data_IF_487926113311
#
_entry.id   IF_487926113311
#
_cell.length_a   1.000
_cell.length_b   1.000
_cell.length_c   1.000
_cell.angle_alpha   90.00
_cell.angle_beta   90.00
_cell.angle_gamma   90.00
#
_symmetry.space_group_name_H-M   'P 1'
#
loop_
_entity.id
_entity.type
_entity.pdbx_description
1 polymer ?
#
# COMPACT_ATOMS: atom_id res chain seq x y z
N UNK A 1 -40.21 -48.69 -7.75
CA UNK A 1 -41.78 -48.10 -8.13
C UNK A 1 -42.16 -46.55 -7.76
N UNK A 2 -42.20 -45.91 -8.69
CA UNK A 2 -42.97 -44.46 -8.82
C UNK A 2 -44.73 -44.52 -8.64
N UNK A 3 -45.18 -44.22 -8.63
CA UNK A 3 -45.88 -43.20 -9.44
C UNK A 3 -46.42 -41.60 -9.01
N UNK A 4 -46.34 -40.23 -10.35
CA UNK A 4 -46.97 -39.94 -11.15
C UNK A 4 -47.51 -38.86 -11.28
N UNK A 5 -47.01 -37.91 -12.25
CA UNK A 5 -47.43 -36.55 -12.45
C UNK A 5 -49.10 -36.36 -12.55
N UNK A 6 -49.10 -34.98 -12.43
CA UNK A 6 -50.47 -34.17 -13.22
C UNK A 6 -50.13 -32.92 -13.67
N UNK A 7 -50.02 -33.32 -14.71
CA UNK A 7 -50.48 -31.80 -15.93
C UNK A 7 -51.65 -31.17 -15.56
N UNK A 8 -52.03 -29.71 -15.99
CA UNK A 8 -52.77 -28.76 -15.96
C UNK A 8 -52.47 -27.25 -16.32
N UNK A 9 -51.75 -26.74 -17.85
CA UNK A 9 -53.47 -26.61 -18.55
C UNK A 9 -54.10 -25.24 -18.17
N UNK A 10 -53.50 -23.86 -18.74
CA UNK A 10 -53.58 -23.08 -20.15
C UNK A 10 -54.79 -21.88 -19.39
N UNK A 11 -54.46 -20.91 -19.74
CA UNK A 11 -55.69 -20.37 -20.42
C UNK A 11 -54.98 -18.66 -20.88
N UNK A 12 -55.16 -18.79 -22.37
CA UNK A 12 -54.92 -17.42 -23.12
C UNK A 12 -55.90 -16.13 -23.19
N UNK A 13 -55.42 -15.19 -22.99
CA UNK A 13 -56.82 -14.21 -23.54
C UNK A 13 -55.76 -13.53 -24.29
N UNK A 14 -56.42 -12.57 -25.25
CA UNK A 14 -56.01 -11.66 -26.47
C UNK A 14 -56.66 -10.73 -26.14
N UNK A 15 -56.48 -9.58 -26.44
CA UNK A 15 -56.54 -8.52 -27.92
C UNK A 15 -56.68 -7.20 -26.90
N UNK A 16 -56.30 -6.19 -27.24
CA UNK A 16 -57.08 -5.18 -27.74
C UNK A 16 -56.54 -3.69 -28.46
N UNK A 17 -56.06 -3.71 -29.67
CA UNK A 17 -55.49 -2.63 -30.48
C UNK A 17 -56.19 -1.32 -30.41
N UNK A 18 -56.11 -0.10 -30.09
CA UNK A 18 -56.21 0.95 -30.19
C UNK A 18 -55.08 2.03 -31.21
N UNK A 19 -55.29 2.45 -32.07
CA UNK A 19 -54.66 3.10 -33.08
C UNK A 19 -55.40 4.74 -32.77
N UNK A 20 -54.35 6.11 -32.53
CA UNK A 20 -55.07 7.30 -32.75
C UNK A 20 -53.96 7.95 -33.33
N UNK A 21 -53.37 8.37 -34.03
CA UNK A 21 -53.44 10.14 -35.14
C UNK A 21 -52.27 10.50 -34.92
N UNK A 22 -51.39 10.87 -35.76
CA UNK A 22 -50.31 11.30 -36.28
C UNK A 22 -50.76 13.17 -36.15
N UNK A 23 -49.55 13.89 -35.05
CA UNK A 23 -49.61 15.04 -35.60
C UNK A 23 -48.49 15.74 -35.69
N UNK A 24 -48.83 16.45 -36.99
CA UNK A 24 -47.51 17.16 -37.57
C UNK A 24 -46.56 18.17 -36.53
N UNK A 25 -45.37 18.14 -36.60
CA UNK A 25 -44.92 19.17 -35.90
C UNK A 25 -44.91 20.72 -36.63
N UNK A 26 -45.00 21.62 -35.77
CA UNK A 26 -45.03 22.92 -35.67
C UNK A 26 -43.56 23.69 -35.62
N UNK A 27 -42.90 24.10 -36.60
CA UNK A 27 -41.56 24.83 -36.45
C UNK A 27 -41.31 26.05 -35.68
N UNK A 28 -41.08 25.23 -34.36
CA UNK A 28 -40.22 26.65 -33.48
C UNK A 28 -39.14 27.08 -33.70
N UNK A 29 -39.07 28.57 -33.51
CA UNK A 29 -37.44 29.41 -34.11
C UNK A 29 -36.84 29.03 -33.26
N UNK A 30 -35.86 28.82 -33.88
CA UNK A 30 -34.14 28.55 -33.30
C UNK A 30 -34.37 30.38 -32.67
N UNK A 31 -33.89 30.35 -31.09
CA UNK A 31 -32.84 31.44 -30.25
C UNK A 31 -31.87 31.25 -30.64
N UNK A 32 -30.70 32.01 -30.87
CA UNK A 32 -29.17 31.57 -30.64
C UNK A 32 -28.94 31.79 -29.37
N UNK A 33 -28.90 30.96 -28.44
CA UNK A 33 -28.06 30.98 -27.43
C UNK A 33 -26.41 30.68 -27.65
N UNK A 34 -25.64 31.80 -27.11
CA UNK A 34 -23.97 31.54 -27.23
C UNK A 34 -23.58 30.15 -26.79
N UNK A 35 -22.44 29.71 -27.21
CA UNK A 35 -22.34 28.27 -26.80
C UNK A 35 -21.64 28.12 -25.57
N UNK A 36 -22.13 27.59 -24.56
CA UNK A 36 -21.71 27.21 -22.92
C UNK A 36 -20.05 26.83 -23.02
N UNK A 37 -19.48 27.46 -22.63
CA UNK A 37 -18.09 26.96 -22.70
C UNK A 37 -18.37 25.57 -21.70
N UNK A 38 -17.89 24.59 -22.21
CA UNK A 38 -17.34 22.92 -21.88
C UNK A 38 -16.59 23.70 -20.08
N UNK A 39 -17.00 23.20 -19.37
CA UNK A 39 -16.07 23.02 -17.84
C UNK A 39 -14.87 22.60 -18.09
N UNK A 40 -13.90 23.50 -17.49
CA UNK A 40 -12.43 23.01 -17.76
C UNK A 40 -12.26 21.88 -16.82
N UNK A 41 -11.64 20.46 -17.95
CA UNK A 41 -11.45 19.55 -17.18
C UNK A 41 -10.46 20.00 -15.88
N UNK A 42 -10.92 19.37 -15.16
CA UNK A 42 -10.24 19.35 -13.58
C UNK A 42 -9.18 18.56 -13.27
N UNK A 43 -8.21 19.93 -13.25
CA UNK A 43 -6.73 19.52 -14.07
C UNK A 43 -6.88 18.55 -12.51
N UNK A 44 -5.95 17.92 -12.54
CA UNK A 44 -5.72 16.70 -11.74
C UNK A 44 -4.56 17.39 -10.60
N UNK A 45 -5.38 17.74 -9.37
CA UNK A 45 -4.32 18.16 -8.40
C UNK A 45 -3.17 17.17 -8.79
N UNK A 46 -2.13 18.25 -8.74
CA UNK A 46 -0.72 17.71 -8.46
C UNK A 46 -0.43 17.60 -7.24
N UNK A 47 -0.10 16.89 -6.37
CA UNK A 47 -0.02 16.46 -5.16
C UNK A 47 1.68 17.31 -5.11
N UNK A 48 1.95 18.07 -4.01
CA UNK A 48 3.15 18.55 -3.85
C UNK A 48 4.39 17.93 -4.01
N UNK A 49 4.34 17.24 -5.52
CA UNK A 49 5.66 16.42 -5.91
C UNK A 49 6.64 16.69 -5.26
N UNK A 50 7.89 16.05 -4.75
CA UNK A 50 8.99 16.12 -4.91
C UNK A 50 9.08 17.24 -5.61
N UNK A 51 9.77 18.68 -4.88
CA UNK A 51 10.27 19.50 -6.09
C UNK A 51 10.91 18.33 -6.97
N UNK A 52 10.62 19.18 -8.37
CA UNK A 52 11.84 18.78 -9.52
C UNK A 52 12.57 19.82 -9.50
N UNK A 53 13.72 19.54 -8.57
CA UNK A 53 14.79 20.31 -8.41
C UNK A 53 15.31 20.97 -9.41
N UNK A 54 15.71 22.08 -10.29
CA UNK A 54 15.99 22.25 -11.53
C UNK A 54 17.17 20.99 -10.99
N UNK A 55 17.51 20.07 -11.95
CA UNK A 55 18.86 18.93 -12.73
C UNK A 55 19.49 19.99 -13.26
N UNK A 56 20.39 20.69 -12.17
CA UNK A 56 21.77 21.81 -12.39
C UNK A 56 22.22 20.69 -13.47
N UNK A 57 22.75 21.55 -14.93
CA UNK A 57 23.86 20.92 -16.18
C UNK A 57 24.54 19.38 -15.31
N UNK A 58 24.86 19.40 -14.05
CA UNK A 58 25.69 18.34 -13.52
C UNK A 58 24.98 16.94 -12.58
N UNK A 59 23.72 17.05 -13.05
CA UNK A 59 23.10 16.27 -12.24
C UNK A 59 23.18 14.66 -12.75
N UNK A 60 23.55 13.81 -11.50
CA UNK A 60 24.11 12.60 -12.00
C UNK A 60 23.12 11.71 -13.00
N UNK A 61 21.46 12.00 -13.59
CA UNK A 61 20.76 11.57 -14.57
C UNK A 61 21.33 11.85 -15.73
N UNK A 62 21.80 13.54 -15.86
CA UNK A 62 21.97 14.62 -17.22
C UNK A 62 23.72 13.47 -17.32
N UNK A 63 24.74 13.34 -16.53
CA UNK A 63 25.69 12.87 -16.74
C UNK A 63 25.49 11.39 -17.36
N UNK A 64 24.83 10.39 -16.97
CA UNK A 64 24.26 8.77 -17.34
C UNK A 64 23.26 8.80 -18.88
N UNK A 65 22.55 10.30 -18.77
CA UNK A 65 21.91 10.20 -20.36
C UNK A 65 23.32 10.87 -21.79
N UNK A 66 23.65 11.59 -21.20
CA UNK A 66 25.32 12.36 -22.11
C UNK A 66 26.11 11.14 -22.60
N UNK A 67 26.11 9.72 -21.51
CA UNK A 67 27.07 8.70 -21.63
C UNK A 67 26.44 7.74 -22.66
N UNK A 68 25.23 7.35 -22.17
CA UNK A 68 24.46 6.35 -23.21
C UNK A 68 24.18 7.14 -24.53
N UNK A 69 24.31 8.69 -24.77
CA UNK A 69 23.91 9.30 -25.95
C UNK A 69 25.20 8.74 -26.92
N UNK A 70 26.50 8.46 -25.98
CA UNK A 70 27.29 8.04 -27.10
C UNK A 70 27.91 7.06 -27.98
N UNK A 71 26.61 6.11 -27.17
CA UNK A 71 26.75 4.67 -28.64
C UNK A 71 25.76 4.69 -29.46
N UNK A 72 25.94 4.41 -30.81
CA UNK A 72 25.36 4.45 -31.86
C UNK A 72 24.15 3.49 -31.79
N UNK A 73 23.26 3.58 -32.62
CA UNK A 73 22.20 2.84 -32.79
C UNK A 73 22.41 2.05 -33.85
N UNK A 74 22.15 0.78 -33.50
CA UNK A 74 22.34 -0.68 -34.04
C UNK A 74 21.49 -0.96 -35.00
N UNK A 75 21.73 -1.53 -36.16
CA UNK A 75 20.50 -1.93 -37.28
C UNK A 75 20.35 -3.28 -36.85
N UNK A 76 18.95 -4.15 -37.40
CA UNK A 76 18.27 -5.61 -37.18
C UNK A 76 18.88 -6.32 -37.85
N UNK A 77 20.62 -5.95 -38.58
CA UNK A 77 21.57 -6.86 -39.38
C UNK A 77 22.62 -7.12 -38.75
N UNK A 78 22.84 -6.10 -37.53
CA UNK A 78 23.80 -5.99 -36.95
C UNK A 78 23.69 -6.36 -35.33
N UNK A 79 22.37 -6.38 -34.37
CA UNK A 79 21.48 -7.26 -33.91
C UNK A 79 21.68 -8.66 -33.95
N UNK A 80 21.67 -9.45 -35.03
CA UNK A 80 21.38 -10.87 -35.46
C UNK A 80 23.26 -11.19 -35.51
N UNK A 81 24.05 -10.44 -36.29
CA UNK A 81 25.59 -10.70 -35.89
C UNK A 81 25.82 -11.01 -34.08
N UNK A 82 25.58 -9.86 -33.87
CA UNK A 82 25.92 -9.53 -32.26
C UNK A 82 25.30 -10.61 -31.74
N UNK A 83 24.49 -11.32 -31.74
CA UNK A 83 23.37 -12.54 -30.95
C UNK A 83 23.84 -13.81 -31.24
N UNK A 84 24.72 -13.82 -32.85
CA UNK A 84 25.25 -15.28 -33.31
C UNK A 84 26.51 -14.86 -32.03
N UNK A 85 27.38 -13.85 -32.57
CA UNK A 85 28.62 -13.78 -31.53
C UNK A 85 28.92 -14.15 -29.84
N UNK A 86 27.42 -13.58 -28.88
CA UNK A 86 26.85 -13.53 -28.15
C UNK A 86 26.87 -15.36 -27.82
N UNK A 87 25.77 -16.16 -28.93
CA UNK A 87 25.96 -17.40 -28.87
C UNK A 87 27.46 -18.35 -28.89
N UNK A 88 28.10 -17.40 -29.70
CA UNK A 88 29.68 -17.98 -29.56
C UNK A 88 30.34 -17.94 -27.96
N UNK A 89 30.06 -17.22 -27.15
CA UNK A 89 30.67 -16.79 -26.01
C UNK A 89 31.27 -14.91 -25.86
N UNK A 90 31.06 -14.58 -27.23
CA UNK A 90 31.94 -13.17 -26.93
C UNK A 90 30.85 -12.49 -25.85
N UNK A 91 31.84 -11.93 -25.09
CA UNK A 91 31.30 -11.18 -23.86
C UNK A 91 31.51 -9.61 -24.43
N UNK A 92 32.27 -8.81 -25.23
CA UNK A 92 32.27 -8.11 -25.90
C UNK A 92 31.03 -7.67 -26.72
N UNK A 93 30.77 -8.58 -27.69
CA UNK A 93 29.82 -8.09 -28.36
C UNK A 93 28.30 -8.36 -27.36
N UNK A 94 28.02 -9.03 -26.40
CA UNK A 94 27.07 -8.72 -25.43
C UNK A 94 27.34 -7.48 -24.83
N UNK A 95 28.37 -6.88 -24.39
CA UNK A 95 28.03 -5.23 -23.98
C UNK A 95 27.88 -4.71 -24.73
N UNK A 96 28.29 -4.36 -26.34
CA UNK A 96 28.06 -3.66 -27.36
C UNK A 96 26.59 -3.84 -27.69
N UNK A 97 25.75 -4.90 -27.59
CA UNK A 97 24.25 -5.16 -27.73
C UNK A 97 23.85 -4.27 -26.74
N UNK A 98 24.27 -4.73 -25.14
CA UNK A 98 23.43 -3.84 -23.73
C UNK A 98 23.64 -2.27 -24.26
N UNK A 99 24.98 -2.04 -24.64
CA UNK A 99 24.68 -0.24 -24.70
C UNK A 99 24.22 0.66 -25.55
N UNK A 100 24.36 -0.04 -27.16
CA UNK A 100 23.59 0.41 -27.78
C UNK A 100 21.84 0.76 -27.68
N UNK A 101 21.44 -0.43 -26.24
CA UNK A 101 19.74 -0.26 -26.02
C UNK A 101 19.82 0.17 -25.00
N UNK A 102 20.67 0.90 -24.20
CA UNK A 102 20.30 1.47 -23.09
C UNK A 102 19.43 2.80 -23.11
N UNK A 103 18.95 3.54 -24.38
CA UNK A 103 18.33 4.55 -24.49
C UNK A 103 16.68 4.22 -24.59
N UNK A 104 16.57 2.24 -25.08
CA UNK A 104 15.36 1.99 -24.51
C UNK A 104 14.65 1.78 -23.04
N UNK A 105 15.66 1.41 -22.48
CA UNK A 105 15.28 1.15 -20.86
C UNK A 105 15.17 2.73 -21.00
N UNK A 106 16.12 3.69 -20.82
CA UNK A 106 15.37 5.07 -20.28
C UNK A 106 14.26 5.33 -20.46
N UNK A 107 13.43 5.33 -22.10
CA UNK A 107 12.34 5.47 -22.44
C UNK A 107 11.47 4.77 -21.51
N UNK A 108 11.38 3.32 -21.50
CA UNK A 108 10.72 2.86 -20.64
C UNK A 108 10.46 2.98 -19.23
N UNK A 109 11.40 3.41 -18.59
CA UNK A 109 12.01 3.32 -17.13
C UNK A 109 10.60 5.03 -16.71
N UNK A 110 10.47 5.90 -17.76
CA UNK A 110 9.86 6.97 -17.70
C UNK A 110 8.48 7.04 -17.58
N UNK A 111 7.75 5.86 -17.99
CA UNK A 111 6.57 5.22 -17.98
C UNK A 111 6.27 5.29 -16.44
N UNK A 112 6.87 4.60 -15.86
CA UNK A 112 7.31 4.05 -14.17
C UNK A 112 7.80 5.15 -13.62
N UNK A 113 7.81 6.77 -13.82
CA UNK A 113 8.37 7.28 -13.07
C UNK A 113 7.13 7.75 -12.42
N UNK A 114 7.58 8.26 -10.72
CA UNK A 114 6.35 9.01 -9.64
C UNK A 114 5.78 7.69 -8.98
N UNK A 115 6.10 6.19 -9.55
CA UNK A 115 5.52 5.06 -8.44
C UNK A 115 6.05 4.58 -7.66
N UNK A 116 7.07 5.40 -6.72
CA UNK A 116 7.66 5.08 -5.83
C UNK A 116 9.02 4.61 -5.73
N UNK A 117 9.41 4.56 -7.07
CA UNK A 117 11.15 4.09 -7.13
C UNK A 117 11.92 5.86 -7.86
N UNK A 118 12.83 6.03 -7.21
CA UNK A 118 13.62 7.09 -8.12
C UNK A 118 13.60 6.52 -9.08
N UNK A 119 14.04 7.47 -10.98
CA UNK A 119 14.14 6.94 -12.05
C UNK A 119 15.24 6.27 -12.39
N UNK A 120 16.75 6.89 -11.53
CA UNK A 120 17.60 6.00 -11.66
C UNK A 120 17.71 4.77 -11.44
N UNK A 121 17.01 4.31 -9.99
CA UNK A 121 16.79 3.12 -9.69
C UNK A 121 15.98 2.44 -10.95
N UNK A 122 14.85 2.98 -11.49
CA UNK A 122 13.78 1.95 -11.87
C UNK A 122 14.58 1.77 -13.39
N UNK A 123 15.63 2.67 -13.77
CA UNK A 123 16.79 2.74 -14.99
C UNK A 123 17.76 1.42 -14.94
N UNK A 124 18.14 1.27 -13.84
CA UNK A 124 19.65 0.12 -13.26
C UNK A 124 18.39 -1.14 -13.39
N UNK A 125 17.43 -1.22 -12.65
CA UNK A 125 16.57 -2.77 -12.63
C UNK A 125 16.09 -3.31 -14.03
N UNK A 126 15.64 -1.81 -14.85
CA UNK A 126 15.21 -2.19 -16.31
C UNK A 126 16.59 -2.40 -16.82
N UNK A 127 17.90 -1.61 -16.80
CA UNK A 127 19.12 -2.74 -17.17
C UNK A 127 19.37 -4.41 -17.04
N UNK A 128 19.22 -4.18 -15.59
CA UNK A 128 19.16 -5.89 -15.37
C UNK A 128 18.19 -6.54 -16.04
N UNK A 129 17.10 -6.10 -16.61
CA UNK A 129 16.01 -6.68 -17.47
C UNK A 129 16.70 -6.97 -18.67
N UNK A 130 16.88 -5.81 -19.05
CA UNK A 130 17.79 -5.38 -20.64
C UNK A 130 18.77 -6.60 -20.84
N UNK A 131 19.99 -6.83 -19.61
CA UNK A 131 20.67 -8.00 -19.80
C UNK A 131 20.41 -9.54 -19.80
N UNK A 132 19.15 -9.73 -19.18
CA UNK A 132 18.80 -10.78 -19.05
C UNK A 132 18.42 -11.16 -20.29
N UNK A 133 17.33 -10.06 -21.36
CA UNK A 133 16.85 -10.50 -22.68
C UNK A 133 17.80 -10.45 -23.77
N UNK A 134 18.93 -9.72 -23.91
CA UNK A 134 20.42 -9.98 -24.43
C UNK A 134 20.75 -11.42 -24.31
N UNK A 135 21.19 -11.95 -23.41
CA UNK A 135 21.57 -13.44 -22.76
C UNK A 135 20.53 -14.85 -23.71
N UNK A 136 19.66 -14.25 -23.44
CA UNK A 136 18.20 -14.85 -24.40
C UNK A 136 17.80 -14.68 -25.49
N UNK A 137 18.11 -13.86 -25.81
CA UNK A 137 17.63 -13.65 -27.56
C UNK A 137 17.85 -14.40 -28.35
N UNK A 138 17.16 -14.83 -29.21
CA UNK A 138 17.22 -15.54 -30.61
C UNK A 138 16.71 -14.82 -32.05
N UNK A 139 17.94 -13.95 -33.05
CA UNK A 139 17.24 -13.78 -34.13
C UNK A 139 16.73 -14.60 -35.00
N UNK A 140 16.86 -16.00 -34.74
CA UNK A 140 16.41 -16.84 -35.55
C UNK A 140 14.41 -17.15 -35.78
N UNK A 141 13.58 -16.46 -34.69
CA UNK A 141 12.54 -16.56 -34.31
C UNK A 141 11.77 -14.83 -35.01
N UNK A 142 12.51 -14.53 -36.27
CA UNK A 142 12.27 -13.15 -36.40
C UNK A 142 11.81 -11.76 -35.70
N UNK A 143 12.08 -12.19 -34.96
CA UNK A 143 11.34 -10.56 -33.64
C UNK A 143 12.94 -9.62 -33.76
N UNK A 144 12.40 -8.26 -33.59
CA UNK A 144 13.75 -7.29 -32.85
C UNK A 144 14.00 -7.54 -31.54
N UNK A 145 14.79 -6.91 -30.99
CA UNK A 145 15.07 -7.36 -30.00
C UNK A 145 14.60 -5.77 -28.96
N UNK A 146 14.34 -4.49 -29.21
CA UNK A 146 13.54 -3.99 -29.00
C UNK A 146 12.07 -4.58 -28.34
N UNK A 147 11.54 -5.61 -29.03
CA UNK A 147 10.03 -6.17 -29.05
C UNK A 147 10.27 -7.17 -27.91
N UNK A 148 11.25 -8.06 -28.10
CA UNK A 148 11.36 -9.15 -26.81
C UNK A 148 11.99 -8.45 -25.62
N UNK A 149 12.97 -6.98 -26.16
CA UNK A 149 13.64 -6.73 -24.72
C UNK A 149 12.83 -6.04 -23.60
N UNK A 150 12.03 -5.25 -24.29
CA UNK A 150 10.94 -4.57 -23.96
C UNK A 150 10.15 -5.03 -22.81
N UNK A 151 9.77 -6.59 -23.09
CA UNK A 151 9.24 -7.27 -22.18
C UNK A 151 9.40 -7.69 -20.93
N UNK A 152 11.05 -7.99 -20.69
CA UNK A 152 11.76 -8.37 -19.62
C UNK A 152 12.10 -7.18 -19.20
N UNK A 153 12.74 -5.93 -19.53
CA UNK A 153 12.75 -4.59 -18.94
C UNK A 153 11.45 -4.22 -18.27
N UNK A 154 10.35 -4.26 -18.94
CA UNK A 154 8.84 -3.83 -18.12
C UNK A 154 8.74 -5.07 -16.91
N UNK A 155 8.86 -6.04 -17.11
CA UNK A 155 8.71 -7.27 -15.76
C UNK A 155 9.97 -7.18 -14.75
N UNK A 156 11.39 -6.65 -15.55
CA UNK A 156 11.92 -5.96 -14.18
C UNK A 156 11.60 -4.80 -13.10
N UNK A 157 11.25 -4.15 -14.08
CA UNK A 157 10.94 -2.71 -13.28
C UNK A 157 9.53 -3.13 -12.40
N UNK A 158 8.43 -3.39 -12.56
CA UNK A 158 7.12 -4.00 -12.20
C UNK A 158 7.68 -4.96 -10.79
N UNK A 159 8.48 -5.85 -11.36
CA UNK A 159 8.89 -7.06 -10.08
C UNK A 159 9.38 -5.82 -9.10
N UNK A 160 10.81 -5.07 -9.60
CA UNK A 160 11.32 -4.34 -8.48
C UNK A 160 10.33 -3.02 -7.98
N UNK A 161 9.30 -2.31 -8.47
CA UNK A 161 8.58 -1.70 -8.31
C UNK A 161 7.27 -2.49 -6.92
N UNK A 162 6.97 -3.80 -7.21
CA UNK A 162 6.23 -4.54 -6.31
C UNK A 162 6.92 -4.81 -5.16
N UNK A 163 8.27 -4.86 -5.28
CA UNK A 163 9.23 -5.20 -3.88
C UNK A 163 10.06 -4.03 -3.21
N UNK A 164 9.81 -2.83 -3.65
CA UNK A 164 10.67 -1.57 -2.87
C UNK A 164 10.00 -0.45 -3.22
N UNK A 165 8.88 -0.53 -3.79
CA UNK A 165 8.33 1.12 -3.74
C UNK A 165 7.38 0.96 -2.46
N UNK A 166 7.30 0.08 -1.44
CA UNK A 166 6.54 1.00 -0.35
C UNK A 166 7.42 0.47 1.16
N UNK A 167 7.43 1.27 2.16
CA UNK A 167 7.81 1.23 3.36
C UNK A 167 7.52 0.12 4.13
N UNK A 168 6.30 -0.24 4.24
CA UNK A 168 5.91 -1.45 4.62
C UNK A 168 5.95 -2.20 3.32
N UNK A 169 6.87 -2.95 2.79
CA UNK A 169 6.76 -4.42 2.14
C UNK A 169 5.72 -5.09 2.13
N UNK A 170 4.64 -5.29 1.00
CA UNK A 170 3.46 -6.06 0.66
C UNK A 170 4.05 -7.42 -0.48
N UNK A 171 3.92 -8.61 -0.22
CA UNK A 171 4.03 -10.03 -1.11
C UNK A 171 3.28 -9.46 -2.45
N UNK A 172 3.48 -9.85 -3.70
CA UNK A 172 3.57 -9.24 -4.89
C UNK A 172 2.21 -9.41 -5.14
N UNK A 173 1.32 -10.43 -4.48
CA UNK A 173 0.50 -10.73 -4.82
C UNK A 173 -0.90 -10.06 -4.25
N UNK A 174 -0.65 -9.39 -3.33
CA UNK A 174 -1.22 -8.50 -2.90
C UNK A 174 -1.32 -6.58 -3.39
N UNK A 175 -0.06 -7.06 -4.13
CA UNK A 175 0.36 -5.59 -5.05
C UNK A 175 0.08 -5.74 -6.13
N UNK A 176 -0.60 -6.68 -6.85
CA UNK A 176 -1.54 -6.89 -7.68
C UNK A 176 -2.80 -6.59 -7.81
N UNK A 177 -3.33 -7.43 -6.54
CA UNK A 177 -4.81 -7.30 -6.04
C UNK A 177 -5.52 -6.22 -5.81
N UNK A 178 -4.26 -5.17 -5.21
CA UNK A 178 -4.53 -3.74 -4.98
C UNK A 178 -4.11 -2.99 -6.39
N UNK A 179 -3.58 -3.13 -7.72
CA UNK A 179 -3.21 -2.56 -8.55
C UNK A 179 -4.75 -2.91 -9.43
N UNK A 180 -5.39 -4.37 -9.22
CA UNK A 180 -6.80 -4.39 -10.04
C UNK A 180 -7.75 -3.47 -9.03
N UNK A 181 -8.04 -3.26 -8.20
CA UNK A 181 -9.14 -2.91 -7.09
C UNK A 181 -8.40 -1.78 -7.73
N UNK A 182 -8.06 -0.52 -7.95
CA UNK A 182 -7.53 0.30 -8.23
C UNK A 182 -8.43 0.72 -9.76
N UNK A 183 -7.89 0.33 -10.58
CA UNK A 183 -8.33 0.22 -11.88
C UNK A 183 -9.87 -0.40 -12.02
N UNK A 184 -10.80 -1.31 -11.49
CA UNK A 184 -11.99 -1.31 -11.25
C UNK A 184 -12.68 -0.11 -10.57
N UNK A 185 -11.65 0.29 -9.39
CA UNK A 185 -12.30 1.34 -8.67
C UNK A 185 -12.45 2.66 -9.71
N UNK A 186 -11.69 3.32 -10.40
CA UNK A 186 -11.84 3.95 -11.10
C UNK A 186 -12.70 4.11 -12.57
N UNK A 187 -12.87 2.63 -13.16
CA UNK A 187 -14.13 2.15 -13.68
C UNK A 187 -15.36 2.43 -13.53
N UNK A 188 -15.62 1.80 -12.36
CA UNK A 188 -16.40 2.04 -11.31
C UNK A 188 -17.01 3.73 -11.08
N UNK A 189 -16.18 4.45 -10.69
CA UNK A 189 -16.25 5.84 -10.09
C UNK A 189 -16.60 6.66 -11.74
N UNK A 190 -16.04 6.29 -12.70
CA UNK A 190 -16.51 6.84 -14.03
C UNK A 190 -17.46 6.43 -14.50
N UNK A 191 -18.11 5.37 -13.96
CA UNK A 191 -19.71 4.92 -14.40
C UNK A 191 -21.03 5.22 -13.86
N UNK A 192 -20.45 5.51 -12.18
CA UNK A 192 -21.11 5.79 -10.94
C UNK A 192 -21.29 6.99 -10.73
N UNK A 193 -20.35 8.51 -11.19
CA UNK A 193 -19.55 9.53 -11.18
C UNK A 193 -19.39 9.87 -9.89
N UNK A 194 -19.08 9.13 -8.75
CA UNK A 194 -18.70 8.96 -7.67
C UNK A 194 -18.20 7.96 -6.75
N UNK A 195 -17.26 8.14 -5.76
CA UNK A 195 -16.51 6.83 -5.24
C UNK A 195 -17.35 5.76 -5.23
N UNK A 196 -16.82 4.37 -5.41
CA UNK A 196 -17.74 2.97 -5.16
C UNK A 196 -17.43 2.75 -4.01
N UNK A 197 -18.37 2.29 -3.16
CA UNK A 197 -18.28 1.58 -1.89
C UNK A 197 -17.72 0.04 -1.84
N UNK A 198 -17.38 -0.20 -0.73
CA UNK A 198 -16.48 -1.42 -0.50
C UNK A 198 -17.23 -2.82 -1.31
N UNK A 199 -18.79 -2.77 -1.15
CA UNK A 199 -19.70 -3.93 -1.66
C UNK A 199 -19.63 -3.84 -3.30
N UNK A 200 -19.90 -2.51 -3.52
CA UNK A 200 -19.67 -2.64 -5.19
C UNK A 200 -18.38 -3.00 -5.88
N UNK A 201 -16.97 -2.92 -4.84
CA UNK A 201 -15.74 -3.18 -5.30
C UNK A 201 -15.83 -5.09 -5.14
N UNK A 202 -16.29 -5.44 -3.95
CA UNK A 202 -16.07 -6.52 -3.65
C UNK A 202 -17.47 -7.72 -4.60
N UNK A 203 -18.24 -6.85 -5.34
CA UNK A 203 -18.76 -7.68 -6.64
C UNK A 203 -18.35 -7.69 -7.59
N UNK A 204 -17.70 -6.76 -8.39
CA UNK A 204 -17.04 -6.71 -9.32
C UNK A 204 -15.47 -7.61 -9.09
N UNK A 205 -14.73 -7.60 -8.24
CA UNK A 205 -13.96 -7.89 -7.96
C UNK A 205 -13.98 -9.92 -7.22
N UNK A 206 -15.00 -10.20 -7.20
CA UNK A 206 -15.10 -11.60 -6.57
C UNK A 206 -14.87 -11.85 -5.41
N UNK A 207 -14.69 -10.63 -4.14
CA UNK A 207 -14.59 -10.95 -3.32
C UNK A 207 -15.53 -10.60 -1.83
N UNK A 208 -15.21 -11.29 -0.77
CA UNK A 208 -16.09 -10.74 0.22
C UNK A 208 -15.53 -9.09 0.43
N UNK A 209 -16.63 -8.33 1.16
CA UNK A 209 -16.11 -6.21 1.61
C UNK A 209 -15.48 -6.63 2.65
N UNK A 210 -15.22 -6.95 3.58
CA UNK A 210 -14.22 -7.11 4.12
C UNK A 210 -13.04 -7.41 3.73
N UNK A 211 -12.84 -8.55 2.75
CA UNK A 211 -10.94 -8.82 2.23
C UNK A 211 -10.97 -6.98 1.07
N UNK A 212 -11.91 -6.56 0.72
CA UNK A 212 -11.76 -5.14 0.18
C UNK A 212 -11.12 -3.97 1.23
N UNK A 213 -11.97 -4.06 2.10
CA UNK A 213 -11.68 -2.85 3.06
C UNK A 213 -10.07 -3.32 3.84
N UNK A 214 -9.93 -4.45 3.60
CA UNK A 214 -8.49 -4.80 4.28
C UNK A 214 -7.28 -4.39 3.25
N UNK A 215 -7.66 -4.76 2.29
CA UNK A 215 -6.86 -4.10 0.59
C UNK A 215 -6.78 -3.14 1.01
N UNK A 216 -7.66 -2.14 0.55
CA UNK A 216 -8.12 -0.35 0.97
C UNK A 216 -7.31 0.19 1.83
N UNK A 217 -7.56 -0.34 3.25
CA UNK A 217 -6.02 -0.22 4.58
C UNK A 217 -4.81 -0.70 3.89
N UNK A 218 -4.78 -2.19 3.54
CA UNK A 218 -3.16 -2.12 3.33
C UNK A 218 -2.45 -1.40 2.07
N UNK A 219 -3.17 -0.24 1.03
CA UNK A 219 -3.32 0.07 0.21
C UNK A 219 -2.96 1.59 0.60
N UNK A 220 -3.11 1.68 1.22
CA UNK A 220 -2.25 3.73 2.19
C UNK A 220 -1.23 3.22 2.59
N UNK A 221 -0.40 4.53 2.25
CA UNK A 221 1.24 4.97 2.50
C UNK A 221 1.08 5.29 3.57
N UNK A 222 2.07 5.14 4.47
CA UNK A 222 2.33 6.23 5.75
C UNK A 222 2.85 7.55 5.58
N UNK A 223 2.41 8.38 6.04
CA UNK A 223 3.14 9.67 6.05
C UNK A 223 4.70 9.95 6.90
N UNK A 224 5.35 10.90 6.28
CA UNK A 224 6.06 11.11 7.01
C UNK A 224 6.09 12.05 8.15
N UNK A 225 6.64 11.42 9.29
CA UNK A 225 6.44 12.45 10.27
C UNK A 225 7.69 13.58 10.16
N UNK A 226 8.15 13.52 9.31
CA UNK A 226 9.22 15.34 9.45
C UNK A 226 8.48 15.93 8.31
N UNK A 227 7.37 15.55 7.77
CA UNK A 227 6.37 16.30 6.96
C UNK A 227 6.11 17.53 8.03
N UNK A 228 6.09 18.56 7.39
CA UNK A 228 5.91 20.11 7.94
C UNK A 228 4.74 20.48 7.83
N UNK A 229 4.22 21.02 8.56
CA UNK A 229 2.51 21.20 9.13
C UNK A 229 1.95 22.48 8.24
N UNK A 230 2.61 23.17 7.91
CA UNK A 230 2.31 24.67 7.27
C UNK A 230 3.00 24.76 6.14
N UNK A 231 3.17 25.85 5.36
CA UNK A 231 4.10 26.22 3.98
C UNK A 231 5.18 26.81 4.59
N UNK A 232 5.39 27.21 6.26
CA UNK A 232 6.53 28.15 6.66
C UNK A 232 7.74 27.38 6.23
N UNK A 233 8.80 27.97 6.25
CA UNK A 233 10.12 27.01 6.42
C UNK A 233 10.36 26.07 7.84
N UNK A 234 10.30 27.24 8.84
CA UNK A 234 10.26 26.84 10.22
C UNK A 234 9.03 26.51 10.91
N UNK A 235 8.18 25.97 10.03
CA UNK A 235 6.67 25.05 10.64
C UNK A 235 7.20 23.88 11.87
N UNK A 236 6.47 23.63 12.84
CA UNK A 236 6.42 22.29 13.19
C UNK A 236 6.52 20.95 12.54
N UNK A 237 6.65 19.70 12.64
CA UNK A 237 6.82 18.47 12.23
C UNK A 237 5.72 18.01 12.82
N UNK A 238 5.03 16.64 11.57
CA UNK A 238 4.39 16.15 12.23
C UNK A 238 4.41 14.90 13.35
N UNK A 239 5.92 14.74 13.39
CA UNK A 239 6.18 14.21 14.76
C UNK A 239 6.10 14.86 15.77
N UNK A 240 6.21 16.02 15.99
CA UNK A 240 6.27 17.17 16.58
C UNK A 240 4.70 17.25 17.61
N UNK A 241 3.67 16.95 16.84
CA UNK A 241 1.95 16.90 17.27
C UNK A 241 1.59 15.13 18.00
N UNK A 242 2.42 14.39 17.55
CA UNK A 242 2.03 12.91 18.04
C UNK A 242 2.32 12.92 19.00
N UNK A 243 1.61 12.21 19.96
CA UNK A 243 1.44 12.45 21.44
C UNK A 243 2.20 10.67 21.60
N UNK A 244 2.78 10.21 22.70
CA UNK A 244 3.43 8.83 22.84
C UNK A 244 2.49 8.58 24.19
N UNK A 245 1.38 7.82 23.28
CA UNK A 245 0.60 6.99 24.17
C UNK A 245 0.98 5.93 24.93
N UNK A 246 2.23 5.92 25.16
CA UNK A 246 3.00 4.33 26.44
C UNK A 246 3.16 5.93 27.47
N UNK A 247 3.32 6.99 26.95
CA UNK A 247 4.19 8.07 28.36
C UNK A 247 3.23 8.65 29.80
N UNK A 248 3.73 7.66 30.79
CA UNK A 248 2.62 8.08 31.96
C UNK A 248 2.68 9.28 31.99
N UNK A 249 1.55 9.58 32.52
CA UNK A 249 1.35 11.09 32.99
C UNK A 249 1.57 11.68 34.02
N UNK A 250 2.67 12.46 34.47
CA UNK A 250 3.36 12.74 35.54
C UNK A 250 2.60 12.86 36.89
N UNK A 251 1.12 13.52 36.75
CA UNK A 251 0.35 13.37 37.91
C UNK A 251 -0.15 12.15 38.36
N UNK A 252 -0.16 11.03 37.36
CA UNK A 252 -0.78 9.78 37.76
C UNK A 252 0.49 9.07 38.58
N UNK A 253 1.90 9.23 37.78
CA UNK A 253 2.98 8.49 38.75
C UNK A 253 2.75 9.26 39.79
N UNK A 254 2.41 10.79 40.53
CA UNK A 254 2.88 11.18 41.16
C UNK A 254 1.93 10.92 42.44
N UNK A 255 0.09 10.09 42.11
CA UNK A 255 -1.05 9.73 42.18
C UNK A 255 -0.64 7.98 42.95
N UNK A 256 -0.19 7.40 42.20
CA UNK A 256 1.02 6.30 42.80
C UNK A 256 1.52 6.26 43.71
N UNK A 257 2.65 7.37 43.52
CA UNK A 257 3.80 7.46 44.35
C UNK A 257 2.52 7.86 46.06
N UNK A 258 2.19 8.59 46.01
CA UNK A 258 1.13 8.80 47.05
C UNK A 258 0.52 8.19 47.64
N UNK A 259 -0.53 7.15 47.19
CA UNK A 259 -0.84 5.58 47.42
C UNK A 259 -0.20 4.75 47.84
N UNK A 260 0.76 4.61 47.28
CA UNK A 260 2.12 4.01 47.90
C UNK A 260 2.76 3.97 49.54
N UNK A 261 2.83 5.20 49.31
CA UNK A 261 3.19 6.45 50.67
C UNK A 261 2.48 5.97 51.50
N UNK A 262 1.09 6.07 51.35
CA UNK A 262 0.03 6.49 52.01
C UNK A 262 -0.36 4.79 52.57
N UNK A 263 -0.41 3.73 51.98
CA UNK A 263 -0.36 2.38 52.32
C UNK A 263 0.66 1.81 53.01
N UNK A 264 2.09 2.76 52.95
CA UNK A 264 3.12 2.06 53.79
C UNK A 264 2.74 2.63 55.35
N UNK A 265 2.71 3.86 55.22
CA UNK A 265 2.23 4.59 56.35
C UNK A 265 1.32 4.24 57.43
N UNK A 266 0.03 3.32 57.03
CA UNK A 266 -0.94 2.85 57.32
C UNK A 266 -0.39 1.53 57.96
N UNK A 267 0.47 0.92 57.20
CA UNK A 267 0.63 -0.61 57.74
C UNK A 267 1.90 -0.60 58.80
N UNK A 268 2.37 0.82 59.05
CA UNK A 268 3.15 1.05 60.17
C UNK A 268 2.33 1.33 61.68
N UNK A 269 0.84 1.55 61.33
CA UNK A 269 0.25 1.31 62.61
C UNK A 269 -0.20 -0.52 62.74
N UNK A 270 0.23 -1.10 62.06
CA UNK A 270 -0.09 -2.63 62.25
C UNK A 270 0.64 -2.82 63.27
N UNK A 271 0.76 -4.25 64.43
CA UNK A 271 1.34 -4.59 65.39
C UNK A 271 3.01 -5.26 63.59
N UNK A 272 3.68 -5.90 63.71
CA UNK A 272 4.91 -5.83 63.62
C UNK A 272 4.92 -7.28 62.51
N UNK A 273 4.44 -7.95 63.46
CA UNK A 273 4.04 -9.16 63.02
C UNK A 273 2.63 -9.23 61.99
N UNK A 274 1.93 -8.58 61.50
CA UNK A 274 0.67 -7.99 61.26
C UNK A 274 1.31 -7.48 59.88
N UNK A 275 2.02 -6.41 59.91
CA UNK A 275 2.46 -5.96 58.80
C UNK A 275 3.60 -6.64 57.98
N UNK A 276 4.02 -7.16 58.66
CA UNK A 276 5.03 -8.67 57.82
C UNK A 276 4.49 -9.32 56.67
N UNK A 277 3.24 -10.17 57.74
CA UNK A 277 2.19 -11.02 56.66
C UNK A 277 1.38 -10.16 55.72
N UNK A 278 0.99 -9.08 55.76
CA UNK A 278 0.35 -8.34 54.76
C UNK A 278 1.81 -8.13 54.21
N UNK A 279 2.89 -7.19 54.13
CA UNK A 279 3.50 -7.12 53.10
C UNK A 279 4.31 -8.44 52.14
N UNK A 280 4.27 -9.54 52.94
CA UNK A 280 4.67 -10.77 51.89
C UNK A 280 3.45 -11.10 51.21
N UNK A 281 1.99 -11.24 51.80
CA UNK A 281 0.77 -11.33 50.75
C UNK A 281 0.97 -10.24 49.77
N UNK A 282 1.18 -9.46 49.76
CA UNK A 282 1.12 -8.62 48.71
C UNK A 282 2.45 -8.49 48.01
N UNK A 283 3.53 -8.39 48.04
CA UNK A 283 4.93 -9.01 47.33
C UNK A 283 5.22 -7.62 47.51
N UNK A 284 5.10 -6.29 48.55
CA UNK A 284 5.35 -4.92 48.62
C UNK A 284 6.26 -4.97 48.81
N UNK A 285 7.57 -5.33 49.06
CA UNK A 285 8.60 -4.97 49.63
C UNK A 285 10.14 -5.98 48.26
N UNK A 286 9.28 -7.39 48.15
CA UNK A 286 10.16 -7.32 47.15
C UNK A 286 9.74 -7.48 45.38
N UNK A 287 8.44 -6.47 45.52
CA UNK A 287 7.97 -6.16 43.74
C UNK A 287 7.61 -7.36 42.80
N UNK A 288 7.22 -8.46 43.72
CA UNK A 288 6.79 -9.73 43.45
C UNK A 288 4.97 -9.84 43.11
N UNK A 289 4.68 -11.09 43.07
CA UNK A 289 3.38 -11.05 42.72
C UNK A 289 2.63 -11.88 44.10
N UNK A 290 1.17 -11.52 44.04
CA UNK A 290 0.80 -11.74 45.37
C UNK A 290 0.56 -13.01 45.67
N UNK A 291 1.02 -13.67 46.83
CA UNK A 291 1.19 -15.07 47.31
C UNK A 291 -0.52 -15.60 47.83
N UNK A 292 0.02 -16.69 47.29
CA UNK A 292 -1.61 -17.07 48.60
C UNK A 292 -1.21 -17.81 49.72
N UNK A 293 -2.91 -17.59 51.05
CA UNK A 293 -2.80 -17.57 52.20
C UNK A 293 -2.29 -18.84 52.63
N UNK A 294 -1.90 -20.17 51.61
CA UNK A 294 -1.12 -21.51 52.14
C UNK A 294 0.58 -21.03 52.22
N UNK A 295 0.89 -20.41 51.17
CA UNK A 295 2.09 -20.28 51.08
C UNK A 295 2.37 -19.34 52.32
N UNK A 296 1.67 -18.26 52.60
CA UNK A 296 2.11 -16.98 53.82
C UNK A 296 2.01 -17.70 55.12
N UNK A 297 0.68 -18.87 54.77
CA UNK A 297 0.60 -19.38 56.54
C UNK A 297 1.80 -20.58 56.72
N UNK A 298 2.28 -21.06 55.52
CA UNK A 298 3.67 -21.85 55.98
C UNK A 298 4.99 -21.57 56.48
N UNK A 299 5.03 -19.85 55.58
CA UNK A 299 6.02 -18.77 55.72
C UNK A 299 6.16 -18.66 57.97
N UNK A 300 4.90 -17.96 57.72
CA UNK A 300 4.90 -17.24 59.11
C UNK A 300 4.18 -18.13 60.86
N UNK A 301 4.23 -19.41 60.12
CA UNK A 301 3.56 -20.40 61.17
C UNK A 301 2.46 -20.05 61.70
N UNK A 302 1.41 -19.62 60.36
CA UNK A 302 0.14 -19.74 61.03
C UNK A 302 -1.01 -20.50 59.99
N UNK A 303 -2.39 -20.55 60.49
CA UNK A 303 -3.29 -21.18 60.11
C UNK A 303 -3.55 -20.40 58.64
N UNK A 304 -4.11 -20.38 57.36
CA UNK A 304 -5.18 -19.91 56.33
C UNK A 304 -5.85 -18.92 56.83
N UNK A 305 -6.46 -19.72 57.30
CA UNK A 305 -8.19 -18.80 58.20
C UNK A 305 -7.43 -17.74 59.01
N UNK A 306 -6.29 -18.01 59.85
CA UNK A 306 -5.72 -16.45 60.30
C UNK A 306 -5.00 -15.57 59.58
N UNK A 307 -4.39 -16.31 58.43
CA UNK A 307 -3.96 -15.08 57.76
C UNK A 307 -5.06 -14.17 56.54
N UNK A 308 -6.52 -14.85 56.47
CA UNK A 308 -7.37 -14.07 56.26
C UNK A 308 -8.35 -13.01 57.23
N UNK A 309 -8.38 -13.72 58.85
CA UNK A 309 -8.51 -12.98 59.36
C UNK A 309 -7.76 -11.35 59.67
N UNK A 310 -6.87 -11.53 59.46
CA UNK A 310 -5.53 -10.60 59.58
C UNK A 310 -5.74 -9.54 58.14
N UNK A 311 -5.92 -10.19 57.02
CA UNK A 311 -6.31 -9.05 56.15
C UNK A 311 -7.73 -8.49 56.21
N UNK A 312 -8.47 -8.90 56.81
CA UNK A 312 -10.18 -8.35 57.10
C UNK A 312 -10.23 -7.34 58.09
N UNK A 313 -8.96 -7.17 58.86
CA UNK A 313 -8.40 -5.94 60.05
C UNK A 313 -8.32 -4.90 59.23
#
# INVERSE_FOLDING_TARGET
MPPARKKAQSAKAKTARKKSAKKKPTKRKQSKTPPRKAPSVISHTKQPGHATGSYGANSAINLYLNEIAQYPLITVKEECLLADRIKAGDESAEQELINANLRLVVKIARDYDGLGLPLLDLIDEGNMGLMKAVKRFDPSKGGKLSTYGSWWIKQSIKRALANQSKTIRLPVHLVDKISRMRRIAMKLQEDLGREPTDEELAEEMDLSPAKVSQLRTAAIRPASLDAPLGDEAESDTLGDVVEDDHMHNPYEDLEEKTVKKMLYSMLDHLNEREAAILRYRFGMDDGGETRTLEVVGEKFGVTRERVRQIQNI
#
